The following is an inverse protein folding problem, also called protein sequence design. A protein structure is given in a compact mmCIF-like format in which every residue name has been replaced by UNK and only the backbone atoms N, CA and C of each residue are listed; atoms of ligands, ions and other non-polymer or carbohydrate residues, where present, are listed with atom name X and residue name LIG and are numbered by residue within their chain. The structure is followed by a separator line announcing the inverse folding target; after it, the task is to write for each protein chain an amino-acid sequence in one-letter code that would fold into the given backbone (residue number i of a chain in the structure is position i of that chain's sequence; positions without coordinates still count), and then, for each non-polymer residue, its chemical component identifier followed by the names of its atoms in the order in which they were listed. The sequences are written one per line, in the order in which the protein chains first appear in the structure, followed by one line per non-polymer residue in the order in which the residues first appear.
data_IF_303177863534
#
_entry.id   IF_303177863534
#
_cell.length_a   1.000
_cell.length_b   1.000
_cell.length_c   1.000
_cell.angle_alpha   90.00
_cell.angle_beta   90.00
_cell.angle_gamma   90.00
#
_symmetry.space_group_name_H-M   'P 1'
#
loop_
_entity.id
_entity.type
_entity.pdbx_description
1 polymer ?
#
# COMPACT_ATOMS: atom_id res chain seq x y z
N UNK A 1 -20.04 3.71 -7.27
CA UNK A 1 -18.82 3.49 -6.33
C UNK A 1 -18.96 4.79 -5.11
N UNK A 2 -19.06 3.93 -3.90
CA UNK A 2 -19.42 5.26 -2.49
C UNK A 2 -17.93 4.51 -1.80
N UNK A 3 -17.49 5.95 -1.11
CA UNK A 3 -16.20 5.52 0.38
C UNK A 3 -16.20 6.82 1.03
N UNK A 4 -16.04 6.14 2.24
CA UNK A 4 -15.88 7.20 3.42
C UNK A 4 -14.25 6.42 3.97
N UNK A 5 -13.69 7.63 4.31
CA UNK A 5 -12.28 7.44 5.30
C UNK A 5 -12.84 8.01 6.87
N UNK A 6 -11.68 7.57 7.36
CA UNK A 6 -12.11 7.65 9.01
C UNK A 6 -10.39 7.44 9.66
N UNK A 7 -9.88 8.55 10.54
CA UNK A 7 -8.60 8.46 10.92
C UNK A 7 -8.72 8.54 12.73
N UNK A 8 -8.16 8.19 13.45
CA UNK A 8 -8.03 8.12 15.20
C UNK A 8 -6.47 8.09 15.39
N UNK A 9 -6.38 9.31 16.15
CA UNK A 9 -5.13 9.53 16.64
C UNK A 9 -4.48 8.66 18.45
N UNK A 10 -6.11 7.96 19.08
CA UNK A 10 -5.97 7.26 19.89
C UNK A 10 -4.71 6.23 20.48
N UNK A 11 -3.90 5.91 21.13
CA UNK A 11 -2.63 5.42 21.30
C UNK A 11 -3.37 3.93 21.80
N UNK A 12 -4.58 3.64 22.79
CA UNK A 12 -5.08 2.41 22.37
C UNK A 12 -5.39 2.09 21.04
N UNK A 13 -4.77 0.82 20.95
CA UNK A 13 -5.27 0.39 19.50
C UNK A 13 -6.88 -0.51 19.91
N UNK A 14 -7.35 -0.54 20.39
CA UNK A 14 -8.67 -0.79 20.51
C UNK A 14 -9.89 0.06 20.64
N UNK A 15 -9.56 1.19 21.08
CA UNK A 15 -10.33 2.50 21.00
C UNK A 15 -10.48 3.11 19.44
N UNK A 16 -8.95 3.09 18.99
CA UNK A 16 -9.11 3.57 17.65
C UNK A 16 -9.69 2.78 16.58
N UNK A 17 -9.56 1.32 16.88
CA UNK A 17 -10.25 0.53 15.74
C UNK A 17 -11.78 0.71 16.23
N UNK A 18 -12.24 0.89 17.21
CA UNK A 18 -13.72 1.35 17.93
C UNK A 18 -13.84 2.80 16.94
N UNK A 19 -13.35 3.41 17.32
CA UNK A 19 -13.74 5.04 16.79
C UNK A 19 -13.78 4.82 15.16
N UNK A 20 -12.76 3.97 14.50
CA UNK A 20 -12.68 4.07 13.18
C UNK A 20 -13.87 3.37 12.75
N UNK A 21 -14.16 1.98 13.74
CA UNK A 21 -15.03 1.65 12.68
C UNK A 21 -16.77 2.27 12.76
N UNK A 22 -16.66 3.09 14.24
CA UNK A 22 -18.05 4.16 14.53
C UNK A 22 -18.14 5.26 12.92
N UNK A 23 -17.14 5.85 12.78
CA UNK A 23 -17.02 7.29 11.75
C UNK A 23 -17.17 6.72 10.25
N UNK A 24 -16.33 5.19 10.27
CA UNK A 24 -17.04 4.16 9.14
C UNK A 24 -18.69 3.72 8.68
N UNK A 25 -18.91 3.45 9.54
CA UNK A 25 -20.17 2.74 9.97
C UNK A 25 -21.60 4.27 9.56
N UNK A 26 -21.09 5.11 10.18
CA UNK A 26 -21.65 6.22 9.91
C UNK A 26 -21.94 7.09 8.70
N UNK A 27 -20.81 7.03 8.13
CA UNK A 27 -20.48 7.78 6.66
C UNK A 27 -21.04 6.81 5.77
N UNK A 28 -21.17 5.69 6.20
CA UNK A 28 -21.41 4.67 4.82
C UNK A 28 -22.80 4.29 4.64
N UNK A 29 -23.61 4.88 3.69
CA UNK A 29 -25.17 4.53 3.20
C UNK A 29 -24.96 3.41 2.22
N UNK A 30 -24.90 2.01 3.09
CA UNK A 30 -25.20 0.63 2.44
C UNK A 30 -23.88 -0.22 3.04
N UNK A 31 -23.89 -1.24 1.78
CA UNK A 31 -23.11 -2.15 2.25
C UNK A 31 -21.56 -2.12 2.00
N UNK A 32 -20.30 -2.33 2.41
CA UNK A 32 -19.33 -2.31 2.37
C UNK A 32 -18.59 -3.61 1.69
N UNK A 33 -17.87 -3.06 0.66
CA UNK A 33 -17.33 -4.37 -0.16
C UNK A 33 -15.65 -4.55 0.16
N UNK A 34 -15.10 -3.39 0.68
CA UNK A 34 -13.80 -3.34 0.42
C UNK A 34 -13.25 -2.15 1.74
N UNK A 35 -12.32 -2.51 2.68
CA UNK A 35 -11.58 -1.88 3.95
C UNK A 35 -10.25 -2.10 3.94
N UNK A 36 -9.64 -0.71 3.55
CA UNK A 36 -8.15 -0.70 3.73
C UNK A 36 -8.09 -0.28 5.05
N UNK A 37 -6.97 -0.47 5.68
CA UNK A 37 -7.00 0.03 7.45
C UNK A 37 -5.16 0.07 7.16
N UNK A 38 -4.76 1.16 7.63
CA UNK A 38 -3.40 1.71 7.81
C UNK A 38 -3.18 1.78 9.31
N UNK A 39 -2.08 1.48 9.87
CA UNK A 39 -1.86 1.59 11.22
C UNK A 39 -0.41 2.04 11.79
N UNK A 40 -0.18 3.09 12.55
CA UNK A 40 1.06 3.09 13.15
C UNK A 40 1.77 2.19 13.88
N UNK A 41 2.69 2.16 13.85
CA UNK A 41 3.96 1.12 14.53
C UNK A 41 3.58 0.71 15.95
N UNK A 42 2.65 1.61 16.23
CA UNK A 42 2.35 1.82 17.83
C UNK A 42 1.35 0.79 18.02
N UNK A 43 0.50 0.34 17.03
CA UNK A 43 -1.13 -0.47 16.96
C UNK A 43 -0.61 -2.18 16.78
N UNK A 44 1.28 -2.43 16.28
CA UNK A 44 1.21 -3.23 15.94
C UNK A 44 0.95 -5.16 16.87
N UNK A 45 0.75 -4.85 17.74
CA UNK A 45 0.31 -6.05 19.02
C UNK A 45 -0.67 -6.35 18.85
N UNK A 46 -1.78 -5.38 19.16
CA UNK A 46 -3.06 -5.77 18.71
C UNK A 46 -3.49 -5.06 17.55
N UNK A 47 -3.04 -5.65 16.62
CA UNK A 47 -3.56 -5.28 14.93
C UNK A 47 -4.73 -6.22 14.56
N UNK A 48 -4.24 -6.87 14.71
CA UNK A 48 -5.48 -8.21 14.43
C UNK A 48 -6.69 -8.35 14.75
N UNK A 49 -6.78 -7.65 16.19
CA UNK A 49 -7.93 -7.40 17.06
C UNK A 49 -8.66 -6.29 16.46
N UNK A 50 -7.79 -5.67 15.99
CA UNK A 50 -8.55 -4.10 16.06
C UNK A 50 -8.53 -4.24 14.36
N UNK A 51 -8.24 -5.24 13.50
CA UNK A 51 -9.09 -5.46 11.88
C UNK A 51 -10.44 -6.45 12.62
N UNK A 52 -10.58 -7.25 13.12
CA UNK A 52 -11.25 -8.30 13.54
C UNK A 52 -12.69 -7.19 13.85
N UNK A 53 -12.23 -6.32 15.08
CA UNK A 53 -13.32 -5.05 15.76
C UNK A 53 -13.85 -4.28 14.15
N UNK A 54 -12.98 -3.62 13.47
CA UNK A 54 -13.63 -3.07 12.29
C UNK A 54 -14.37 -4.35 11.59
N UNK A 55 -14.17 -5.23 11.43
CA UNK A 55 -14.64 -6.23 10.58
C UNK A 55 -15.77 -6.69 10.68
N UNK A 56 -16.09 -7.00 12.39
CA UNK A 56 -17.30 -6.85 12.74
C UNK A 56 -18.33 -5.77 12.82
N UNK A 57 -17.95 -4.76 12.74
CA UNK A 57 -18.71 -3.58 12.71
C UNK A 57 -18.99 -3.26 11.23
N UNK A 58 -18.03 -3.04 10.03
CA UNK A 58 -18.65 -3.02 9.00
C UNK A 58 -19.03 -4.08 8.19
N UNK A 59 -19.10 -5.54 8.32
CA UNK A 59 -19.02 -6.49 8.28
C UNK A 59 -18.82 -6.85 6.16
N UNK A 60 -17.23 -6.10 5.64
CA UNK A 60 -17.31 -6.28 4.84
C UNK A 60 -16.77 -7.28 3.96
N UNK A 61 -16.94 -7.64 2.50
CA UNK A 61 -16.76 -8.58 1.63
C UNK A 61 -14.83 -8.87 1.71
N UNK A 62 -14.26 -7.75 2.54
CA UNK A 62 -12.74 -8.12 1.97
C UNK A 62 -12.08 -6.93 2.98
N UNK A 63 -11.38 -7.52 3.64
CA UNK A 63 -10.73 -6.41 4.54
C UNK A 63 -9.13 -6.45 4.32
N UNK A 64 -8.37 -5.39 4.78
CA UNK A 64 -6.99 -5.84 4.01
C UNK A 64 -6.49 -4.64 5.29
N UNK A 65 -5.04 -4.96 6.15
CA UNK A 65 -4.61 -3.92 7.10
C UNK A 65 -3.33 -3.73 6.79
N UNK A 66 -2.34 -2.76 7.22
CA UNK A 66 -1.09 -2.72 7.02
C UNK A 66 -0.50 -2.05 7.90
N UNK A 67 0.68 -2.18 8.42
CA UNK A 67 1.62 -1.47 9.52
C UNK A 67 2.35 -0.34 8.21
N UNK A 68 2.45 1.20 8.81
CA UNK A 68 2.87 2.21 8.32
C UNK A 68 3.91 2.92 9.23
N UNK A 69 4.57 3.69 8.57
CA UNK A 69 5.12 4.56 9.98
C UNK A 69 4.62 5.94 9.99
N UNK A 70 3.91 6.19 8.42
CA UNK A 70 2.74 7.63 8.85
C UNK A 70 1.76 7.20 8.44
N UNK A 71 0.23 7.86 8.99
CA UNK A 71 -0.53 7.07 8.24
C UNK A 71 -1.37 9.02 8.00
N UNK A 72 -1.98 8.98 6.75
CA UNK A 72 -2.98 9.91 6.38
C UNK A 72 -4.38 9.31 6.30
N UNK A 73 -5.15 10.42 6.50
CA UNK A 73 -6.96 10.17 6.51
C UNK A 73 -7.47 11.93 6.73
N UNK A 74 -8.58 11.53 6.15
CA UNK A 74 -9.47 13.29 5.91
C UNK A 74 -8.42 14.36 5.33
N UNK A 75 -8.68 15.05 6.89
CA UNK A 75 -7.57 15.79 6.65
C UNK A 75 -6.38 16.08 7.81
N UNK A 76 -5.86 15.13 7.93
CA UNK A 76 -4.69 14.75 8.67
C UNK A 76 -3.83 13.49 8.27
N UNK A 77 -2.50 14.24 8.82
CA UNK A 77 -1.36 13.16 8.73
C UNK A 77 -0.81 13.06 10.30
N UNK A 78 -0.59 11.87 10.91
CA UNK A 78 -0.05 11.65 11.81
C UNK A 78 1.41 10.66 11.55
N UNK A 79 2.36 11.53 11.69
CA UNK A 79 4.16 11.32 11.63
C UNK A 79 4.32 10.89 12.70
N UNK A 80 5.34 10.09 13.45
CA UNK A 80 5.83 9.85 14.43
C UNK A 80 5.03 9.73 15.73
N UNK A 81 3.41 9.56 15.68
CA UNK A 81 2.54 9.59 17.17
C UNK A 81 1.87 8.01 16.48
N UNK A 82 0.88 8.15 17.58
CA UNK A 82 -0.37 6.94 17.31
C UNK A 82 -1.01 7.47 16.07
N UNK A 83 -2.05 6.51 15.59
CA UNK A 83 -2.27 6.69 14.31
C UNK A 83 -3.31 5.56 13.58
N UNK A 84 -4.33 5.50 13.60
CA UNK A 84 -5.28 4.04 12.70
C UNK A 84 -6.23 4.72 11.95
N UNK A 85 -5.69 4.47 10.45
CA UNK A 85 -6.38 5.29 9.09
C UNK A 85 -7.29 3.83 8.54
N UNK A 86 -8.68 4.29 8.11
CA UNK A 86 -8.86 3.42 7.21
C UNK A 86 -9.85 4.13 6.06
N UNK A 87 -9.91 3.64 5.13
CA UNK A 87 -11.06 3.65 3.95
C UNK A 87 -11.89 2.55 3.34
N UNK A 88 -13.41 3.22 3.64
CA UNK A 88 -14.40 1.80 2.93
C UNK A 88 -14.61 1.82 1.91
N UNK A 89 -15.16 1.21 1.00
CA UNK A 89 -15.47 1.36 -0.22
C UNK A 89 -16.70 0.60 -0.31
N UNK A 90 -18.20 0.99 -1.28
CA UNK A 90 -19.03 0.07 -1.88
C UNK A 90 -18.77 0.33 -3.44
N UNK A 91 -18.32 -1.03 -3.87
CA UNK A 91 -17.95 -1.70 -5.12
C UNK A 91 -18.37 -2.03 -5.95
N UNK A 92 -20.01 -1.84 -6.00
CA UNK A 92 -21.10 -2.73 -6.94
C UNK A 92 -20.79 -3.17 -8.26
N UNK A 93 -20.88 -4.43 -8.86
CA UNK A 93 -20.53 -5.20 -9.62
C UNK A 93 -18.97 -5.69 -9.69
N UNK A 94 -18.21 -4.93 -8.79
CA UNK A 94 -16.47 -5.25 -9.07
C UNK A 94 -16.50 -6.65 -8.05
N UNK A 95 -15.69 -7.30 -8.45
CA UNK A 95 -15.05 -8.63 -8.27
C UNK A 95 -13.64 -8.37 -7.08
N UNK A 96 -13.46 -8.46 -6.06
CA UNK A 96 -12.34 -8.27 -5.50
C UNK A 96 -11.66 -9.58 -5.12
N UNK A 97 -10.68 -10.26 -5.59
CA UNK A 97 -9.86 -11.55 -5.56
C UNK A 97 -8.67 -10.98 -4.60
N UNK A 98 -8.78 -11.65 -2.80
CA UNK A 98 -7.55 -11.64 -2.50
C UNK A 98 -6.91 -12.61 -2.83
N UNK A 99 -5.19 -12.39 -2.72
CA UNK A 99 -4.19 -13.24 -2.60
C UNK A 99 -3.00 -12.71 -2.03
N UNK A 100 -2.17 -14.13 -1.29
CA UNK A 100 -1.06 -13.85 -0.72
C UNK A 100 0.34 -14.48 -1.89
N UNK A 101 1.64 -13.71 -1.12
CA UNK A 101 3.25 -14.48 -1.41
C UNK A 101 3.86 -14.54 -0.07
N UNK A 102 4.31 -15.45 0.27
CA UNK A 102 5.27 -15.71 1.28
C UNK A 102 6.61 -16.35 0.86
N UNK A 103 7.45 -15.87 1.48
CA UNK A 103 8.98 -17.01 1.32
C UNK A 103 8.75 -18.14 1.36
N UNK A 104 8.00 -18.74 1.91
CA UNK A 104 7.07 -20.58 1.65
C UNK A 104 6.59 -20.47 0.71
N UNK A 105 5.86 -19.75 0.73
CA UNK A 105 4.60 -20.02 -1.20
C UNK A 105 5.32 -18.43 -1.66
N UNK A 106 5.93 -18.65 -2.19
CA UNK A 106 6.28 -17.34 -2.99
C UNK A 106 5.45 -17.30 -4.58
N UNK A 107 4.63 -16.31 -5.05
CA UNK A 107 4.49 -16.07 -6.15
C UNK A 107 5.95 -16.50 -7.59
N UNK A 108 5.63 -17.59 -8.39
CA UNK A 108 6.11 -18.04 -9.20
C UNK A 108 6.61 -16.96 -10.30
N UNK A 109 6.99 -16.17 -10.13
CA UNK A 109 8.38 -15.89 -10.78
C UNK A 109 9.00 -15.87 -12.14
N UNK A 110 9.31 -17.70 -11.78
CA UNK A 110 9.91 -18.61 -12.52
C UNK A 110 9.69 -18.94 -13.75
N UNK A 111 7.82 -18.87 -13.65
CA UNK A 111 6.68 -19.65 -13.73
C UNK A 111 6.05 -18.70 -14.62
N UNK A 112 6.23 -17.13 -15.46
CA UNK A 112 5.45 -16.10 -15.40
C UNK A 112 3.75 -16.84 -16.59
N UNK A 113 3.72 -17.86 -16.87
CA UNK A 113 2.35 -18.07 -16.96
C UNK A 113 1.60 -18.44 -15.80
N UNK A 114 1.63 -19.46 -15.15
CA UNK A 114 1.13 -19.46 -13.57
C UNK A 114 0.66 -18.25 -12.92
N UNK A 115 1.24 -17.08 -12.82
CA UNK A 115 0.90 -15.61 -12.51
C UNK A 115 -0.28 -15.29 -12.47
N UNK A 116 -0.84 -15.38 -13.79
CA UNK A 116 -2.85 -14.91 -13.77
C UNK A 116 -3.66 -15.81 -12.90
N UNK A 117 -3.48 -16.74 -13.20
CA UNK A 117 -4.18 -18.12 -12.03
C UNK A 117 -3.71 -17.98 -11.03
N UNK A 118 -2.69 -17.47 -10.40
CA UNK A 118 -2.35 -17.16 -9.07
C UNK A 118 -2.91 -15.68 -8.12
N UNK A 119 -3.33 -14.73 -9.25
CA UNK A 119 -3.96 -13.36 -8.50
C UNK A 119 -5.47 -13.85 -8.65
N UNK A 120 -5.84 -14.80 -9.55
CA UNK A 120 -7.28 -14.73 -9.93
C UNK A 120 -7.35 -13.71 -11.15
N UNK A 121 -6.35 -13.63 -12.16
CA UNK A 121 -6.72 -12.91 -12.96
C UNK A 121 -8.09 -12.68 -14.15
N UNK A 122 -8.59 -11.78 -14.00
CA UNK A 122 -9.82 -12.25 -15.11
C UNK A 122 -9.53 -10.87 -16.40
N UNK A 123 -10.31 -11.34 -17.60
CA UNK A 123 -10.49 -10.37 -18.91
C UNK A 123 -10.53 -9.18 -18.41
N UNK A 124 -11.69 -9.11 -17.31
CA UNK A 124 -12.01 -7.46 -17.13
C UNK A 124 -11.54 -7.28 -16.24
N UNK A 125 -10.36 -7.77 -15.47
CA UNK A 125 -9.38 -7.32 -14.70
C UNK A 125 -9.20 -5.56 -14.58
N UNK A 126 -9.03 -4.46 -13.91
CA UNK A 126 -8.28 -3.23 -14.08
C UNK A 126 -7.35 -2.72 -13.60
N UNK A 127 -7.01 -2.99 -12.04
CA UNK A 127 -5.97 -3.08 -11.23
C UNK A 127 -5.72 -4.02 -10.20
N UNK A 128 -4.54 -4.20 -9.64
CA UNK A 128 -4.41 -4.74 -8.27
C UNK A 128 -3.84 -3.77 -7.41
N UNK A 129 -3.92 -4.02 -5.97
CA UNK A 129 -3.52 -3.11 -5.00
C UNK A 129 -3.00 -4.44 -4.47
N UNK A 130 -1.27 -3.68 -3.81
CA UNK A 130 -0.29 -5.32 -3.42
C UNK A 130 0.37 -3.96 -2.79
N UNK A 131 0.31 -4.65 -0.77
CA UNK A 131 1.33 -4.58 -0.14
C UNK A 131 2.08 -5.13 0.36
N UNK A 132 3.22 -5.03 0.41
CA UNK A 132 4.80 -6.31 0.86
C UNK A 132 5.31 -5.59 1.53
N UNK A 133 5.99 -6.69 2.31
CA UNK A 133 6.97 -6.79 3.53
C UNK A 133 8.04 -6.01 2.85
N UNK A 134 9.34 -5.25 3.08
CA UNK A 134 10.39 -5.01 2.10
C UNK A 134 11.51 -6.15 2.74
N UNK A 135 11.77 -6.36 3.29
CA UNK A 135 12.48 -7.16 4.07
C UNK A 135 12.68 -8.79 3.90
N UNK A 136 11.58 -8.96 3.16
CA UNK A 136 10.93 -10.46 2.86
C UNK A 136 10.30 -10.78 1.62
N UNK A 137 9.80 -9.50 0.33
CA UNK A 137 9.53 -9.82 -0.65
C UNK A 137 10.70 -9.48 -1.61
N UNK A 138 10.87 -10.21 -3.04
CA UNK A 138 11.85 -9.49 -3.69
C UNK A 138 11.12 -8.51 -5.17
N UNK A 139 10.62 -7.10 -4.64
CA UNK A 139 9.97 -6.40 -5.27
C UNK A 139 10.66 -6.29 -6.80
N UNK A 140 11.70 -5.55 -6.68
CA UNK A 140 12.22 -5.69 -7.59
C UNK A 140 12.28 -6.81 -8.97
N UNK A 141 12.37 -7.73 -8.86
CA UNK A 141 11.90 -8.95 -9.68
C UNK A 141 10.28 -9.36 -9.80
N UNK A 142 9.55 -9.18 -8.61
CA UNK A 142 8.55 -9.47 -8.60
C UNK A 142 7.51 -8.67 -9.30
N UNK A 143 7.67 -7.22 -9.01
CA UNK A 143 6.69 -6.44 -9.66
C UNK A 143 6.79 -6.16 -11.27
N UNK A 144 7.88 -6.24 -11.87
CA UNK A 144 7.90 -6.76 -13.51
C UNK A 144 7.41 -8.00 -13.86
N UNK A 145 7.29 -9.13 -13.39
CA UNK A 145 6.42 -10.31 -13.68
C UNK A 145 4.87 -10.18 -13.03
N UNK A 146 4.35 -9.46 -12.23
CA UNK A 146 2.95 -9.08 -12.31
C UNK A 146 2.49 -8.02 -13.45
N UNK A 147 3.70 -7.16 -13.47
CA UNK A 147 3.27 -5.82 -14.46
C UNK A 147 2.86 -6.63 -15.89
N UNK A 148 3.89 -8.05 -16.11
CA UNK A 148 3.70 -8.28 -17.40
C UNK A 148 2.92 -9.39 -17.93
N UNK A 149 2.04 -9.76 -16.56
CA UNK A 149 1.26 -10.93 -16.74
C UNK A 149 0.21 -11.17 -17.50
N UNK A 150 -0.37 -10.22 -18.16
CA UNK A 150 -1.30 -10.34 -19.22
C UNK A 150 -0.95 -10.22 -20.52
N UNK A 151 0.79 -10.50 -20.84
CA UNK A 151 1.32 -10.42 -22.31
C UNK A 151 1.57 -9.11 -22.74
N UNK A 152 2.52 -9.14 -23.73
CA UNK A 152 3.52 -7.40 -24.12
C UNK A 152 2.39 -6.39 -24.24
N UNK A 153 2.64 -5.28 -24.32
CA UNK A 153 1.41 -4.13 -24.70
C UNK A 153 0.06 -4.04 -23.96
N UNK A 154 0.27 -4.84 -22.90
CA UNK A 154 -1.03 -4.49 -21.87
C UNK A 154 -0.53 -4.96 -20.66
N UNK A 155 -0.20 -3.83 -19.91
CA UNK A 155 0.59 -3.80 -18.72
C UNK A 155 -0.28 -3.62 -17.74
N UNK A 156 -0.21 -5.06 -16.37
CA UNK A 156 -1.44 -4.60 -15.56
C UNK A 156 -1.02 -3.70 -14.40
N UNK A 157 -2.06 -2.50 -14.06
CA UNK A 157 -1.55 -1.33 -13.11
C UNK A 157 -1.65 -2.13 -11.79
N UNK A 158 -0.55 -1.88 -10.95
CA UNK A 158 -0.25 -2.24 -9.41
C UNK A 158 -0.46 -1.08 -9.03
N UNK A 159 -1.09 -0.94 -8.16
CA UNK A 159 -0.97 0.13 -6.49
C UNK A 159 -0.54 -0.21 -5.29
N UNK A 160 -0.21 0.80 -4.65
CA UNK A 160 0.38 0.29 -3.25
C UNK A 160 1.53 0.53 -2.82
N UNK A 161 2.15 -0.19 -2.07
CA UNK A 161 3.39 0.80 -1.67
C UNK A 161 3.93 -0.91 -0.30
N UNK A 162 5.53 -0.53 -0.54
CA UNK A 162 6.12 -0.71 0.85
C UNK A 162 5.64 -1.21 2.48
N UNK A 163 5.26 -2.03 2.93
CA UNK A 163 5.02 -1.63 4.60
C UNK A 163 6.03 -0.95 5.42
N UNK A 164 5.93 0.13 6.19
CA UNK A 164 6.96 0.92 6.39
C UNK A 164 7.03 0.75 8.12
N UNK A 165 5.98 0.15 8.86
CA UNK A 165 5.69 0.09 10.32
C UNK A 165 7.01 -0.21 10.78
N UNK A 166 7.97 -0.39 10.79
CA UNK A 166 9.07 -1.31 11.05
C UNK A 166 10.25 -1.11 10.15
N UNK A 167 11.40 -0.88 10.92
CA UNK A 167 12.78 -1.02 10.72
C UNK A 167 13.44 -2.56 10.62
N UNK A 168 12.82 -3.25 10.91
CA UNK A 168 13.54 -4.73 11.02
C UNK A 168 12.18 -5.71 10.37
N UNK A 169 13.09 -6.69 10.13
CA UNK A 169 12.07 -7.40 9.30
C UNK A 169 11.28 -8.83 10.28
N UNK A 170 9.90 -8.95 9.89
CA UNK A 170 8.92 -9.41 11.08
C UNK A 170 8.63 -8.65 11.76
N UNK A 171 8.47 -7.51 11.45
CA UNK A 171 7.98 -6.55 12.75
C UNK A 171 6.49 -5.94 12.17
N UNK A 172 7.02 -5.79 10.37
CA UNK A 172 5.84 -5.53 9.40
C UNK A 172 4.41 -6.39 9.78
N UNK A 173 3.09 -5.45 10.12
CA UNK A 173 2.19 -6.68 9.96
C UNK A 173 1.20 -6.32 8.64
N UNK A 174 1.12 -7.27 8.01
CA UNK A 174 0.05 -7.54 6.59
C UNK A 174 -1.07 -8.44 6.59
N UNK A 175 -2.29 -7.89 7.11
CA UNK A 175 -3.61 -8.59 7.66
C UNK A 175 -4.43 -8.92 6.40
N UNK A 176 -5.31 -9.74 5.50
CA UNK A 176 -5.63 -9.76 4.71
C UNK A 176 -6.74 -11.27 5.03
N UNK A 177 -8.26 -10.93 4.88
CA UNK A 177 -9.53 -11.28 5.28
C UNK A 177 -9.44 -11.61 6.42
N UNK A 178 -8.61 -11.27 7.88
CA UNK A 178 -8.34 -11.48 9.22
C UNK A 178 -7.07 -12.11 9.42
N UNK A 179 -6.72 -13.17 8.20
CA UNK A 179 -4.84 -13.52 8.62
C UNK A 179 -4.18 -12.67 8.72
N UNK A 180 -3.57 -12.55 9.78
CA UNK A 180 -2.37 -11.76 10.21
C UNK A 180 -0.76 -12.71 9.07
N UNK A 181 0.27 -11.91 8.44
CA UNK A 181 1.23 -12.15 8.28
C UNK A 181 2.37 -11.71 7.99
N UNK A 182 3.53 -11.79 9.07
CA UNK A 182 4.77 -10.81 9.01
C UNK A 182 6.06 -10.97 7.90
N UNK A 183 5.54 -11.63 6.81
CA UNK A 183 6.63 -11.42 5.36
C UNK A 183 6.00 -11.68 4.36
N UNK A 184 6.20 -11.30 3.51
CA UNK A 184 5.89 -11.59 1.82
C UNK A 184 4.74 -10.30 1.78
N UNK A 185 4.27 -10.67 0.79
CA UNK A 185 3.06 -9.98 0.08
C UNK A 185 1.14 -9.68 0.32
N UNK A 186 0.75 -9.23 0.48
CA UNK A 186 -0.93 -9.40 0.24
C UNK A 186 -1.58 -8.47 -0.99
N UNK A 187 -2.25 -9.44 -1.91
CA UNK A 187 -2.81 -8.63 -2.95
C UNK A 187 -4.41 -8.47 -3.14
N UNK A 188 -5.10 -7.51 -3.93
CA UNK A 188 -6.25 -7.62 -4.45
C UNK A 188 -6.34 -7.37 -5.60
N UNK A 189 -6.60 -8.27 -6.41
CA UNK A 189 -7.27 -8.29 -8.05
C UNK A 189 -8.55 -7.57 -8.18
N UNK A 190 -8.35 -6.56 -8.83
CA UNK A 190 -9.77 -5.75 -8.76
C UNK A 190 -10.25 -6.64 -10.37
N UNK A 191 -11.52 -6.48 -10.40
CA UNK A 191 -12.35 -6.89 -12.09
C UNK A 191 -13.83 -6.24 -11.99
N UNK A 192 -13.69 -6.22 -12.93
CA UNK A 192 -15.21 -5.19 -12.98
C UNK A 192 -15.72 -3.72 -13.68
N UNK A 193 -16.97 -3.40 -13.25
CA UNK A 193 -16.79 -2.35 -13.55
C UNK A 193 -16.64 -0.89 -12.98
N UNK A 194 -15.38 -1.06 -13.39
CA UNK A 194 -14.32 -0.10 -12.54
C UNK A 194 -13.60 0.98 -13.54
N UNK A 195 -13.08 2.10 -13.23
CA UNK A 195 -12.07 2.91 -13.84
C UNK A 195 -11.00 3.18 -13.08
N UNK A 196 -9.63 3.37 -13.14
CA UNK A 196 -8.70 2.85 -12.42
C UNK A 196 -7.66 3.91 -13.01
N UNK A 197 -7.59 5.04 -12.70
CA UNK A 197 -6.47 6.52 -12.85
C UNK A 197 -5.42 6.46 -11.78
N UNK A 198 -4.27 5.72 -12.08
CA UNK A 198 -3.32 5.82 -10.84
C UNK A 198 -2.64 7.19 -11.37
N UNK A 199 -2.62 7.83 -10.65
CA UNK A 199 -1.75 9.46 -10.27
C UNK A 199 -0.34 9.44 -9.13
N UNK A 200 0.70 9.13 -9.90
CA UNK A 200 1.70 9.62 -8.84
C UNK A 200 2.14 11.17 -8.34
N UNK A 201 1.58 11.41 -6.77
CA UNK A 201 1.95 12.55 -6.55
C UNK A 201 3.22 12.44 -5.34
N UNK A 202 4.43 13.09 -6.60
CA UNK A 202 5.52 13.35 -5.94
C UNK A 202 5.68 14.26 -4.78
N UNK A 203 4.70 14.32 -3.36
CA UNK A 203 4.86 14.88 -2.34
C UNK A 203 6.25 15.93 -2.21
N UNK A 204 6.91 16.12 -3.04
CA UNK A 204 7.88 17.15 -3.19
C UNK A 204 8.14 18.03 -3.92
N UNK A 205 7.79 19.70 -3.36
CA UNK A 205 8.25 20.69 -3.70
C UNK A 205 9.55 20.51 -4.36
N UNK A 206 9.58 20.80 -5.59
CA UNK A 206 11.52 20.88 -6.10
C UNK A 206 12.13 22.08 -5.59
N UNK A 207 13.50 21.61 -4.94
CA UNK A 207 14.16 22.92 -4.95
C UNK A 207 15.11 23.36 -5.98
N UNK A 208 15.46 24.24 -6.13
CA UNK A 208 16.16 24.94 -6.78
C UNK A 208 16.32 24.44 -8.65
N UNK A 209 17.12 24.36 -9.25
CA UNK A 209 16.73 24.08 -10.80
C UNK A 209 16.98 22.56 -11.16
N UNK A 210 16.30 22.32 -12.67
CA UNK A 210 16.48 20.58 -12.52
C UNK A 210 17.76 20.22 -13.26
N UNK A 211 18.63 19.10 -12.79
CA UNK A 211 19.85 18.83 -13.48
C UNK A 211 19.85 17.51 -14.46
N UNK A 212 20.05 17.06 -14.74
CA UNK A 212 20.77 15.75 -16.08
C UNK A 212 21.60 15.42 -15.10
N UNK A 213 21.04 13.45 -14.46
CA UNK A 213 22.07 12.89 -14.01
C UNK A 213 22.59 12.72 -15.04
N UNK A 214 24.53 12.82 -14.72
CA UNK A 214 25.64 12.98 -16.25
C UNK A 214 26.46 11.35 -15.57
N UNK A 215 26.44 11.33 -14.20
CA UNK A 215 27.15 9.86 -13.74
C UNK A 215 26.74 9.22 -12.59
N UNK A 216 26.38 7.82 -12.57
CA UNK A 216 25.74 7.11 -11.42
C UNK A 216 26.89 5.29 -11.23
N UNK A 217 26.57 5.29 -10.25
CA UNK A 217 27.05 3.99 -9.55
C UNK A 217 26.11 3.20 -8.98
N UNK A 218 25.20 1.96 -9.68
CA UNK A 218 24.44 1.53 -9.25
C UNK A 218 22.93 2.64 -9.10
N UNK A 219 22.64 2.31 -7.68
CA UNK A 219 21.94 3.01 -6.51
C UNK A 219 22.77 4.84 -6.16
N UNK A 220 23.90 4.94 -6.86
CA UNK A 220 24.16 6.28 -6.06
C UNK A 220 24.15 7.08 -7.54
N UNK A 221 23.84 8.71 -7.34
CA UNK A 221 23.84 9.66 -8.11
C UNK A 221 25.74 10.04 -7.42
N UNK A 222 26.34 10.11 -8.54
CA UNK A 222 28.01 10.64 -8.71
C UNK A 222 27.96 12.11 -9.14
N UNK A 223 27.44 12.07 -10.22
CA UNK A 223 27.43 13.76 -10.72
C UNK A 223 26.02 14.26 -11.06
N UNK A 224 25.91 15.24 -11.26
CA UNK A 224 24.32 16.40 -12.00
C UNK A 224 24.96 17.61 -13.02
N UNK A 225 24.40 17.62 -13.99
CA UNK A 225 24.98 18.67 -14.40
C UNK A 225 26.54 18.39 -14.64
N UNK A 226 26.74 17.43 -14.99
CA UNK A 226 28.97 17.58 -15.26
C UNK A 226 29.18 17.97 -14.29
N UNK A 227 28.41 17.82 -12.76
CA UNK A 227 29.47 18.33 -11.25
C UNK A 227 29.23 17.20 -10.50
N UNK A 228 30.18 17.34 -9.32
CA UNK A 228 29.74 16.24 -8.43
C UNK A 228 28.47 16.47 -7.85
N UNK A 229 27.53 15.15 -7.50
CA UNK A 229 26.16 15.77 -7.00
C UNK A 229 26.38 16.33 -5.23
N UNK A 230 26.94 16.30 -4.93
CA UNK A 230 27.77 16.52 -3.19
C UNK A 230 27.81 18.04 -3.56
N UNK A 231 28.43 18.27 -4.43
CA UNK A 231 28.79 19.97 -4.29
C UNK A 231 26.81 20.74 -5.01
N UNK A 232 26.56 20.07 -6.17
CA UNK A 232 24.94 20.55 -6.77
C UNK A 232 24.11 20.46 -5.03
N UNK A 233 24.21 19.82 -4.40
CA UNK A 233 22.90 19.26 -3.12
C UNK A 233 23.98 20.23 -2.19
N UNK A 234 25.03 20.77 -2.05
CA UNK A 234 25.79 22.00 -1.11
C UNK A 234 24.89 23.37 -1.62
N UNK A 235 25.28 23.57 -2.75
CA UNK A 235 24.87 24.52 -3.66
C UNK A 235 23.42 25.54 -3.35
N UNK A 236 22.18 23.93 -3.77
CA UNK A 236 21.17 23.92 -3.81
C UNK A 236 20.30 24.46 -2.22
N UNK A 237 21.56 23.86 -0.82
CA UNK A 237 20.87 23.86 0.52
C UNK A 237 21.22 25.91 0.73
N UNK A 238 22.10 26.01 0.45
CA UNK A 238 22.57 27.55 0.41
C UNK A 238 21.34 28.11 0.04
N UNK A 239 21.13 27.59 -1.11
CA UNK A 239 20.08 28.70 -1.99
C UNK A 239 18.60 28.74 -1.60
N UNK A 240 18.36 27.53 -0.54
CA UNK A 240 16.97 27.25 0.04
C UNK A 240 17.10 27.37 1.33
N UNK A 241 17.98 28.23 1.83
CA UNK A 241 17.99 28.63 3.13
C UNK A 241 18.11 30.12 3.60
#
# INVERSE_FOLDING_TARGET
MRSAAAISEHLDTRTAAIEVAALLEKAMDGPTDLVLVFASFHHRESFEDAIADIQTTLAPKTIVGVTAESVVGCDLELEGVAGLSAIAMHLPGVTVTPWTTTPKKPLPISRPEEIPAWIGLQEDTKAVLFFADPFSTPITRLLPALTSCRGEGNPLPIIGGMASGASQATFNRLIIGGEGQRSGGIGLTLSGPLQVDCIASQGCRPVGSHYRVTKVDRNVILELGGKPALEVLQQLAKEAS
#
